data_IF_289515544196
#
_entry.id   IF_289515544196
#
_cell.length_a   1.000
_cell.length_b   1.000
_cell.length_c   1.000
_cell.angle_alpha   90.00
_cell.angle_beta   90.00
_cell.angle_gamma   90.00
#
_symmetry.space_group_name_H-M   'P 1'
#
loop_
_entity.id
_entity.type
_entity.pdbx_description
1 polymer ?
#
# COMPACT_ATOMS: atom_id res chain seq x y z
N UNK A 1 -28.40 7.85 4.97
CA UNK A 1 -26.98 6.56 4.56
C UNK A 1 -26.22 7.43 5.24
N UNK A 2 -25.17 6.76 6.01
CA UNK A 2 -23.92 7.28 6.52
C UNK A 2 -22.90 6.98 5.50
N UNK A 3 -22.23 8.15 5.59
CA UNK A 3 -20.57 7.96 4.77
C UNK A 3 -19.15 7.46 5.61
N UNK A 4 -19.96 6.29 6.53
CA UNK A 4 -19.17 5.79 7.36
C UNK A 4 -18.21 4.47 6.57
N UNK A 5 -19.00 3.96 5.78
CA UNK A 5 -18.26 2.64 4.93
C UNK A 5 -17.42 3.16 4.13
N UNK A 6 -18.06 4.25 3.52
CA UNK A 6 -16.88 4.64 2.67
C UNK A 6 -15.03 5.48 3.61
N UNK A 7 -15.79 5.45 4.29
CA UNK A 7 -14.14 6.01 5.21
C UNK A 7 -13.91 5.19 5.87
N UNK A 8 -14.46 3.54 6.58
CA UNK A 8 -13.89 2.55 7.11
C UNK A 8 -12.51 1.64 6.15
N UNK A 9 -13.52 1.97 4.49
CA UNK A 9 -12.95 0.85 3.38
C UNK A 9 -11.52 1.54 3.54
N UNK A 10 -11.35 3.66 3.33
CA UNK A 10 -10.00 4.42 2.85
C UNK A 10 -9.31 4.00 4.16
N UNK A 11 -9.55 3.92 5.17
CA UNK A 11 -8.59 3.65 6.55
C UNK A 11 -8.17 1.98 6.50
N UNK A 12 -8.92 0.81 6.14
CA UNK A 12 -8.48 0.05 5.80
C UNK A 12 -7.26 -0.34 4.84
N UNK A 13 -7.40 0.57 3.69
CA UNK A 13 -6.64 0.60 3.02
C UNK A 13 -5.33 1.25 3.03
N UNK A 14 -5.96 2.46 3.79
CA UNK A 14 -4.52 3.59 4.14
C UNK A 14 -3.62 2.80 5.48
N UNK A 15 -4.28 2.08 5.96
CA UNK A 15 -3.53 1.35 7.55
C UNK A 15 -2.69 0.20 6.56
N UNK A 16 -3.51 -0.63 5.63
CA UNK A 16 -2.28 -1.63 4.53
C UNK A 16 -1.16 -1.17 3.87
N UNK A 17 -1.52 -0.20 3.40
CA UNK A 17 -0.27 0.81 2.89
C UNK A 17 0.80 1.37 3.75
N UNK A 18 0.79 1.51 4.57
CA UNK A 18 1.57 1.29 5.97
C UNK A 18 2.36 0.08 6.11
N UNK A 19 1.50 -0.91 6.49
CA UNK A 19 2.25 -1.96 6.40
C UNK A 19 3.33 -2.43 5.56
N UNK A 20 2.63 -2.31 4.07
CA UNK A 20 3.43 -2.86 2.91
C UNK A 20 4.81 -1.71 2.79
N UNK A 21 4.60 -0.45 3.15
CA UNK A 21 5.68 0.43 3.40
C UNK A 21 6.80 -0.11 4.62
N UNK A 22 6.22 -0.61 5.34
CA UNK A 22 7.56 -0.98 6.34
C UNK A 22 8.24 -2.12 6.33
N UNK A 23 7.34 -3.04 5.31
CA UNK A 23 7.93 -4.43 5.01
C UNK A 23 8.65 -3.94 3.83
N UNK A 24 8.42 -3.26 3.05
CA UNK A 24 9.16 -2.48 2.11
C UNK A 24 11.20 -1.69 2.01
N UNK A 25 10.61 -1.13 3.54
CA UNK A 25 11.62 -0.99 4.04
C UNK A 25 12.43 -2.04 4.77
N UNK A 26 12.19 -2.59 5.61
CA UNK A 26 12.80 -3.92 5.91
C UNK A 26 13.41 -4.94 4.69
N UNK A 27 12.93 -5.11 3.47
CA UNK A 27 13.47 -5.64 2.55
C UNK A 27 14.70 -4.62 1.62
N UNK A 28 14.63 -3.59 1.98
CA UNK A 28 15.70 -2.93 1.60
C UNK A 28 16.83 -2.93 2.98
N UNK A 29 17.10 -2.82 3.91
CA UNK A 29 18.03 -3.33 4.80
C UNK A 29 18.32 -4.71 4.67
N UNK A 30 17.66 -5.51 4.21
CA UNK A 30 18.53 -6.90 4.18
C UNK A 30 19.04 -6.63 2.40
N UNK A 31 18.69 -6.00 1.68
CA UNK A 31 19.34 -5.64 0.45
C UNK A 31 20.77 -5.23 0.75
N UNK A 32 20.68 -4.38 1.61
CA UNK A 32 22.21 -3.49 2.17
C UNK A 32 23.24 -4.12 2.86
N UNK A 33 22.87 -5.78 3.45
CA UNK A 33 23.06 -6.33 4.40
C UNK A 33 23.64 -7.71 3.42
N UNK A 34 23.50 -7.11 1.81
CA UNK A 34 23.77 -8.21 0.63
C UNK A 34 22.76 -9.42 0.51
N UNK A 35 21.36 -9.63 0.68
CA UNK A 35 20.72 -10.21 0.27
C UNK A 35 19.99 -10.37 -0.98
N UNK A 36 20.55 -11.04 -1.96
CA UNK A 36 19.68 -10.45 -3.59
C UNK A 36 18.23 -11.12 -3.55
N UNK A 37 17.72 -11.91 -2.77
CA UNK A 37 16.47 -12.18 -2.43
C UNK A 37 15.19 -10.95 -2.09
N UNK A 38 16.07 -10.22 -1.39
CA UNK A 38 15.37 -9.10 -0.60
C UNK A 38 15.12 -7.83 -2.49
N UNK A 39 15.85 -7.56 -3.17
CA UNK A 39 15.55 -7.41 -4.19
C UNK A 39 14.05 -7.87 -4.88
N UNK A 40 13.68 -9.29 -5.44
CA UNK A 40 12.52 -9.73 -5.43
C UNK A 40 11.55 -9.50 -4.74
N UNK A 41 11.69 -9.36 -3.43
CA UNK A 41 10.75 -9.14 -2.48
C UNK A 41 10.53 -7.91 -2.44
N UNK A 42 11.28 -6.63 -2.73
CA UNK A 42 10.89 -4.98 -2.58
C UNK A 42 9.92 -5.08 -4.28
N UNK A 43 10.54 -5.42 -5.24
CA UNK A 43 9.74 -5.50 -6.33
C UNK A 43 8.42 -5.84 -6.43
N UNK A 44 8.00 -6.82 -5.90
CA UNK A 44 6.53 -7.33 -5.19
C UNK A 44 6.20 -7.06 -4.53
N UNK A 45 6.83 -6.13 -3.61
CA UNK A 45 6.13 -5.11 -2.76
C UNK A 45 5.88 -3.74 -2.97
N UNK A 46 6.41 -3.60 -4.04
CA UNK A 46 6.59 -2.19 -5.03
C UNK A 46 5.03 -1.97 -5.84
N UNK A 47 5.15 -3.50 -6.35
CA UNK A 47 3.81 -3.57 -7.43
C UNK A 47 2.07 -3.54 -6.59
N UNK A 48 2.86 -4.50 -5.41
CA UNK A 48 1.16 -4.12 -4.63
C UNK A 48 0.66 -3.07 -4.03
N UNK A 49 1.90 -1.43 -3.53
CA UNK A 49 1.92 -0.56 -3.07
C UNK A 49 0.94 0.05 -4.27
N UNK A 50 1.49 0.28 -5.44
CA UNK A 50 1.72 0.85 -6.88
C UNK A 50 -0.07 0.07 -7.34
N UNK A 51 -0.76 -0.78 -6.98
CA UNK A 51 -1.68 -1.33 -6.59
C UNK A 51 -2.84 -0.89 -6.04
N UNK A 52 -2.17 -0.74 -4.79
CA UNK A 52 -3.55 -0.05 -3.59
C UNK A 52 -2.90 1.44 -3.29
N UNK A 53 -2.33 2.08 -3.98
CA UNK A 53 -1.94 3.89 -4.39
C UNK A 53 -3.15 3.91 -5.72
N UNK A 54 -3.25 3.20 -6.65
CA UNK A 54 -4.76 3.05 -7.67
C UNK A 54 -6.06 3.05 -7.17
N UNK A 55 -6.13 2.19 -6.52
CA UNK A 55 -7.53 1.45 -5.79
C UNK A 55 -7.81 2.75 -5.07
N UNK A 56 -6.60 3.55 -4.49
CA UNK A 56 -7.37 4.97 -3.73
C UNK A 56 -7.17 6.32 -4.14
N UNK A 57 -6.81 5.99 -4.92
CA UNK A 57 -6.67 6.88 -6.66
C UNK A 57 -8.35 6.98 -7.33
N UNK A 58 -8.37 5.99 -7.44
CA UNK A 58 -9.93 5.42 -7.92
C UNK A 58 -11.10 5.95 -6.78
N UNK A 59 -11.07 5.66 -6.06
CA UNK A 59 -12.11 5.82 -5.06
C UNK A 59 -12.22 7.45 -4.96
N UNK A 60 -11.23 8.04 -4.44
CA UNK A 60 -11.12 9.46 -4.46
C UNK A 60 -11.74 10.45 -5.55
N UNK A 61 -11.15 9.61 -6.50
CA UNK A 61 -11.43 10.28 -8.12
C UNK A 61 -12.74 10.11 -8.68
N UNK A 62 -13.64 8.94 -7.88
CA UNK A 62 -15.23 9.06 -8.46
C UNK A 62 -15.94 9.97 -7.82
N UNK A 63 -15.48 10.57 -6.94
CA UNK A 63 -16.63 11.28 -5.52
C UNK A 63 -17.26 10.57 -4.88
N UNK A 64 -17.15 9.00 -4.72
CA UNK A 64 -17.84 8.28 -3.66
C UNK A 64 -18.07 8.88 -2.37
N UNK A 65 -17.45 10.26 -2.11
CA UNK A 65 -16.83 10.54 -0.72
C UNK A 65 -17.81 11.74 -0.68
N UNK A 66 -18.74 11.73 -1.16
CA UNK A 66 -20.39 12.88 -1.37
C UNK A 66 -21.54 12.04 -0.54
#
# INVERSE_FOLDING_TARGET
MPLTDDTDELRAILDRLFEDLEEARAAVALIDDGDATALTELDRLADALATQVATLKSLTATGRLG
#
